data_IF_600187036150
#
_entry.id   IF_600187036150
#
_cell.length_a   1.000
_cell.length_b   1.000
_cell.length_c   1.000
_cell.angle_alpha   90.00
_cell.angle_beta   90.00
_cell.angle_gamma   90.00
#
_symmetry.space_group_name_H-M   'P 1'
#
loop_
_entity.id
_entity.type
_entity.pdbx_description
1 polymer ?
#
# COMPACT_ATOMS: atom_id res chain seq x y z
N UNK A 1 7.37 36.06 4.69
CA UNK A 1 7.20 34.76 3.13
C UNK A 1 7.82 33.93 3.23
N UNK A 2 7.71 32.83 4.84
CA UNK A 2 8.38 31.52 4.65
C UNK A 2 7.98 30.53 4.21
N UNK A 3 7.84 29.94 3.33
CA UNK A 3 7.28 28.54 3.14
C UNK A 3 8.70 27.23 3.11
N UNK A 4 8.74 27.38 4.58
CA UNK A 4 9.56 26.30 5.06
C UNK A 4 8.49 24.97 5.54
N UNK A 5 9.16 23.42 5.25
CA UNK A 5 8.83 22.59 5.29
C UNK A 5 7.07 22.03 5.66
N UNK A 6 6.64 21.15 4.54
CA UNK A 6 5.54 20.49 4.85
C UNK A 6 5.61 19.21 4.40
N UNK A 7 6.94 19.09 3.81
CA UNK A 7 7.51 17.19 3.75
C UNK A 7 8.16 16.54 4.52
N UNK A 8 7.86 16.78 5.77
CA UNK A 8 7.70 15.23 6.97
C UNK A 8 7.14 14.28 6.24
N UNK A 9 7.12 13.40 5.13
CA UNK A 9 6.42 12.52 4.74
C UNK A 9 6.14 11.67 6.08
N UNK A 10 4.92 11.56 6.21
CA UNK A 10 3.87 10.93 7.25
C UNK A 10 4.23 9.39 6.77
N UNK A 11 4.66 8.11 6.86
CA UNK A 11 4.84 7.04 6.37
C UNK A 11 3.45 6.63 5.80
N UNK A 12 3.62 5.89 4.63
CA UNK A 12 2.99 5.59 3.70
C UNK A 12 1.35 4.49 4.75
N UNK A 13 1.40 4.90 6.23
CA UNK A 13 0.45 3.98 6.51
C UNK A 13 -0.69 4.79 7.09
N UNK A 14 0.01 6.26 7.31
CA UNK A 14 -1.05 7.82 8.08
C UNK A 14 -2.17 8.03 6.68
N UNK A 15 -1.53 8.37 5.68
CA UNK A 15 -2.67 8.00 4.49
C UNK A 15 -4.34 7.77 4.90
N UNK A 16 -4.17 6.39 4.84
CA UNK A 16 -5.33 5.56 5.51
C UNK A 16 -6.40 6.42 6.48
N UNK A 17 -5.84 6.26 7.31
CA UNK A 17 -6.32 7.30 8.66
C UNK A 17 -6.49 8.27 8.29
N UNK A 18 -5.72 9.04 7.65
CA UNK A 18 -6.01 10.71 7.09
C UNK A 18 -7.95 10.69 6.22
N UNK A 19 -7.57 9.85 4.97
CA UNK A 19 -8.55 9.73 4.44
C UNK A 19 -9.87 8.92 5.06
N UNK A 20 -9.84 8.09 6.20
CA UNK A 20 -10.87 8.17 7.16
C UNK A 20 -11.48 9.00 7.96
N UNK A 21 -10.53 9.93 8.51
CA UNK A 21 -10.99 10.67 9.15
C UNK A 21 -11.97 11.84 8.53
N UNK A 22 -11.25 11.96 6.97
CA UNK A 22 -12.06 12.89 6.02
C UNK A 22 -13.23 12.39 6.03
N UNK A 23 -13.49 11.35 5.75
CA UNK A 23 -14.42 10.62 4.91
C UNK A 23 -15.47 10.68 6.25
N UNK A 24 -15.57 10.05 7.39
CA UNK A 24 -16.52 10.43 8.55
C UNK A 24 -17.32 11.99 8.97
N UNK A 25 -15.99 12.64 8.93
CA UNK A 25 -15.92 14.30 9.10
C UNK A 25 -16.97 14.85 8.07
N UNK A 26 -16.56 13.96 6.71
CA UNK A 26 -17.51 15.17 5.71
C UNK A 26 -19.14 14.28 5.71
N UNK A 27 -18.97 12.90 5.76
CA UNK A 27 -20.14 12.29 5.72
C UNK A 27 -20.80 11.10 7.24
N UNK A 28 -21.06 11.80 8.07
CA UNK A 28 -21.46 10.79 9.50
C UNK A 28 -22.12 9.87 9.52
N UNK A 29 -23.23 10.24 8.49
CA UNK A 29 -24.71 9.65 8.45
C UNK A 29 -24.58 9.02 7.41
N UNK A 30 -23.60 8.45 6.73
CA UNK A 30 -24.05 7.66 5.40
C UNK A 30 -24.42 6.00 5.41
N UNK A 31 -25.06 5.87 4.59
CA UNK A 31 -25.97 4.48 4.72
C UNK A 31 -24.75 3.31 4.10
N UNK A 32 -24.06 4.47 2.88
CA UNK A 32 -22.77 3.29 2.05
C UNK A 32 -22.02 2.34 2.97
N UNK A 33 -21.74 1.30 2.93
CA UNK A 33 -20.89 0.49 3.39
C UNK A 33 -19.69 0.76 2.73
N UNK A 34 -19.34 0.82 1.81
CA UNK A 34 -18.30 0.88 0.87
C UNK A 34 -17.56 1.62 1.02
N UNK A 35 -15.90 1.67 1.17
CA UNK A 35 -14.53 2.44 1.43
C UNK A 35 -14.67 3.67 1.06
N UNK A 36 -14.85 3.60 -0.53
CA UNK A 36 -14.48 4.41 -1.32
C UNK A 36 -16.01 5.21 -1.63
N UNK A 37 -15.85 6.54 -1.40
CA UNK A 37 -17.36 7.38 -1.52
C UNK A 37 -16.87 8.58 -2.72
N UNK A 38 -18.24 9.64 -3.25
CA UNK A 38 -18.69 10.67 -3.82
C UNK A 38 -19.46 10.56 -3.36
N UNK A 39 -19.50 12.56 -3.82
CA UNK A 39 -21.01 12.85 -3.26
C UNK A 39 -22.06 12.59 -4.00
N UNK A 40 -22.03 11.83 -4.78
CA UNK A 40 -23.13 11.32 -5.50
C UNK A 40 -23.45 10.24 -4.85
N UNK A 41 -22.44 8.97 -4.61
CA UNK A 41 -22.56 7.57 -3.78
C UNK A 41 -22.61 7.71 -2.77
N UNK A 42 -22.58 8.86 -1.96
CA UNK A 42 -22.86 9.15 -0.50
C UNK A 42 -24.41 8.94 -0.06
N UNK A 43 -24.80 9.66 -0.99
CA UNK A 43 -26.50 9.43 -0.83
C UNK A 43 -26.74 7.79 -1.03
N UNK A 44 -26.51 6.74 -1.95
CA UNK A 44 -26.66 5.85 -2.51
C UNK A 44 -25.82 4.53 -1.20
N UNK A 45 -26.55 3.73 -1.77
CA UNK A 45 -25.80 2.36 -1.45
C UNK A 45 -25.05 1.67 -2.10
N UNK A 46 -25.02 2.10 -3.45
CA UNK A 46 -24.13 1.61 -4.53
C UNK A 46 -22.80 1.96 -4.48
N UNK A 47 -21.68 0.74 -5.08
CA UNK A 47 -20.24 1.23 -5.24
C UNK A 47 -20.13 2.12 -6.33
N UNK A 48 -19.17 2.73 -5.83
CA UNK A 48 -18.24 3.97 -6.46
C UNK A 48 -18.21 2.67 -8.10
N UNK A 49 -18.12 3.59 -9.44
CA UNK A 49 -17.72 3.21 -10.50
C UNK A 49 -16.47 2.52 -10.59
N UNK A 50 -15.90 1.30 -11.32
CA UNK A 50 -14.53 0.66 -11.47
C UNK A 50 -13.81 2.09 -12.68
N UNK A 51 -14.48 2.62 -13.68
CA UNK A 51 -13.46 3.96 -14.17
C UNK A 51 -13.37 5.38 -12.97
N UNK A 52 -13.97 5.79 -12.42
CA UNK A 52 -13.81 6.62 -11.02
C UNK A 52 -12.11 6.02 -10.46
N UNK A 53 -12.33 4.75 -10.37
CA UNK A 53 -11.05 4.46 -9.44
C UNK A 53 -9.65 4.62 -10.13
N UNK A 54 -9.55 4.29 -11.55
CA UNK A 54 -8.69 3.85 -12.46
C UNK A 54 -8.10 5.16 -13.64
N UNK A 55 -9.38 5.84 -14.18
CA UNK A 55 -9.22 7.20 -14.70
C UNK A 55 -8.64 8.34 -14.49
N UNK A 56 -8.04 8.75 -12.93
CA UNK A 56 -7.04 9.59 -12.41
C UNK A 56 -6.09 9.15 -12.75
N UNK A 57 -5.31 8.02 -12.48
CA UNK A 57 -4.20 7.55 -12.70
C UNK A 57 -3.91 7.18 -14.06
N UNK A 58 -2.45 7.51 -14.38
CA UNK A 58 -1.32 7.19 -15.42
C UNK A 58 -1.63 5.40 -15.74
N UNK A 59 -1.24 5.36 -14.43
CA UNK A 59 -1.44 3.47 -14.12
C UNK A 59 -2.30 2.43 -13.76
N UNK A 60 -2.08 1.33 -14.81
CA UNK A 60 -3.29 0.62 -14.55
C UNK A 60 -3.07 0.05 -12.87
N UNK A 61 -3.77 -0.85 -11.90
CA UNK A 61 -4.12 -1.07 -10.61
C UNK A 61 -3.33 -2.15 -10.69
N UNK A 62 -2.96 -3.24 -11.97
CA UNK A 62 -2.25 -3.96 -12.13
C UNK A 62 -0.73 -3.62 -12.31
N UNK A 63 -0.36 -2.40 -12.36
CA UNK A 63 0.80 -1.64 -12.78
C UNK A 63 1.53 -1.17 -11.02
N UNK A 64 0.44 -0.84 -10.53
CA UNK A 64 0.74 -0.49 -9.27
C UNK A 64 0.75 -1.69 -8.25
N UNK A 65 0.31 -3.09 -7.99
CA UNK A 65 0.72 -3.66 -7.67
C UNK A 65 1.61 -4.55 -7.86
N UNK A 66 1.98 -4.71 -9.27
CA UNK A 66 3.18 -5.28 -9.93
C UNK A 66 4.33 -4.41 -9.15
N UNK A 67 3.93 -3.36 -8.89
CA UNK A 67 5.42 -2.47 -8.23
C UNK A 67 5.72 -2.26 -6.78
N UNK A 68 4.53 -2.44 -6.17
CA UNK A 68 4.07 -3.13 -4.99
C UNK A 68 4.95 -4.30 -4.56
N UNK A 69 4.47 -5.46 -5.33
CA UNK A 69 5.07 -6.67 -5.48
C UNK A 69 6.76 -7.07 -5.21
N UNK A 70 7.05 -6.05 -6.61
CA UNK A 70 8.56 -5.60 -6.66
C UNK A 70 9.10 -5.09 -5.37
N UNK A 71 8.77 -4.21 -4.62
CA UNK A 71 9.29 -3.62 -3.45
C UNK A 71 9.40 -4.60 -2.02
N UNK A 72 8.06 -5.17 -2.20
CA UNK A 72 7.97 -5.92 -1.02
C UNK A 72 8.88 -7.27 -1.29
N UNK A 73 9.31 -8.02 -2.58
CA UNK A 73 10.02 -9.17 -2.90
C UNK A 73 11.45 -8.73 -2.73
N UNK A 74 12.12 -7.30 -2.65
CA UNK A 74 13.29 -6.75 -2.18
C UNK A 74 13.29 -6.80 -0.44
N UNK A 75 12.48 -6.41 -0.30
CA UNK A 75 12.01 -6.42 1.28
C UNK A 75 11.89 -7.65 2.30
N UNK A 76 11.23 -8.49 1.62
CA UNK A 76 11.24 -9.86 2.11
C UNK A 76 11.92 -10.81 1.83
N UNK A 77 12.03 -11.44 2.98
CA UNK A 77 12.58 -12.77 3.34
C UNK A 77 12.26 -13.95 2.55
N UNK A 78 11.26 -14.16 2.01
CA UNK A 78 10.66 -15.01 1.00
C UNK A 78 9.78 -15.17 0.93
N UNK A 79 9.52 -16.07 -0.35
CA UNK A 79 8.52 -16.39 -1.42
C UNK A 79 6.70 -16.16 -0.44
N UNK A 80 6.79 -17.11 0.55
CA UNK A 80 6.19 -17.44 1.25
C UNK A 80 5.23 -15.95 1.68
N UNK A 81 5.90 -15.54 2.33
CA UNK A 81 5.54 -14.01 2.91
C UNK A 81 4.67 -13.32 1.64
N UNK A 82 4.98 -13.03 0.48
CA UNK A 82 4.80 -12.54 -0.83
C UNK A 82 3.56 -12.88 -1.43
N UNK A 83 3.34 -14.38 -1.54
CA UNK A 83 2.18 -15.05 -1.67
C UNK A 83 1.09 -15.04 -0.35
N UNK A 84 1.44 -14.82 1.05
CA UNK A 84 0.31 -14.40 2.02
C UNK A 84 0.08 -13.30 1.65
N UNK A 85 0.85 -12.20 1.76
CA UNK A 85 0.82 -10.37 1.59
C UNK A 85 -0.19 -10.47 0.57
N UNK A 86 -0.13 -10.49 -0.65
CA UNK A 86 -1.00 -10.52 -2.25
C UNK A 86 -2.23 -11.66 -2.80
N UNK A 87 -2.18 -12.75 -1.84
CA UNK A 87 -2.65 -13.99 -1.95
C UNK A 87 -2.72 -14.19 -3.22
N UNK A 88 -0.91 -14.58 -3.40
CA UNK A 88 -0.37 -15.36 -4.58
C UNK A 88 -0.36 -16.79 -4.50
N UNK A 89 -0.65 -17.61 -5.61
CA UNK A 89 0.35 -18.89 -5.37
C UNK A 89 1.68 -18.57 -5.43
N UNK A 90 2.52 -20.19 -5.14
CA UNK A 90 4.05 -20.15 -5.20
C UNK A 90 4.18 -20.15 -6.55
N UNK A 91 3.75 -20.82 -7.63
CA UNK A 91 4.36 -20.06 -9.04
C UNK A 91 3.96 -18.64 -9.71
N UNK A 92 2.85 -18.01 -9.05
CA UNK A 92 3.10 -16.53 -9.40
C UNK A 92 3.93 -15.65 -8.95
N UNK A 93 4.03 -16.46 -7.81
CA UNK A 93 4.94 -14.99 -6.62
C UNK A 93 7.06 -15.15 -7.13
N UNK A 94 6.95 -16.89 -7.70
CA UNK A 94 8.22 -16.80 -8.38
C UNK A 94 9.16 -15.94 -9.31
N UNK A 95 7.91 -15.64 -10.31
CA UNK A 95 7.73 -14.83 -11.73
C UNK A 95 8.71 -13.53 -11.04
N UNK A 96 8.42 -13.11 -9.87
CA UNK A 96 8.46 -11.67 -9.05
C UNK A 96 10.28 -11.86 -8.16
N UNK A 97 10.09 -12.60 -7.51
CA UNK A 97 10.80 -13.08 -6.75
C UNK A 97 12.20 -13.87 -7.13
N UNK A 98 12.38 -14.56 -8.26
CA UNK A 98 13.27 -15.17 -8.75
C UNK A 98 14.86 -14.68 -9.10
N UNK A 99 14.58 -13.48 -9.83
CA UNK A 99 15.83 -12.34 -9.84
C UNK A 99 16.34 -11.56 -8.95
N UNK A 100 15.32 -11.33 -7.78
CA UNK A 100 16.15 -11.13 -6.58
C UNK A 100 16.97 -12.84 -5.44
N UNK A 101 16.33 -13.64 -5.65
CA UNK A 101 16.87 -14.64 -5.09
C UNK A 101 18.45 -15.42 -5.27
N UNK A 102 18.81 -14.98 -6.08
CA UNK A 102 20.50 -15.32 -6.55
C UNK A 102 21.50 -13.46 -6.45
N UNK A 103 20.83 -12.55 -5.98
CA UNK A 103 21.28 -11.39 -6.03
C UNK A 103 21.87 -10.77 -4.50
N UNK A 104 21.05 -12.07 -3.71
CA UNK A 104 21.08 -11.94 -1.85
C UNK A 104 22.28 -12.70 -1.45
N UNK A 105 23.25 -13.58 -2.74
CA UNK A 105 24.77 -14.13 -2.29
C UNK A 105 25.67 -13.73 -2.73
N UNK A 106 25.62 -12.16 -3.53
CA UNK A 106 26.50 -11.85 -3.94
C UNK A 106 26.97 -10.54 -3.13
N UNK A 107 25.90 -9.92 -2.49
CA UNK A 107 25.82 -8.53 -1.36
C UNK A 107 26.33 -9.11 -0.30
N UNK A 108 26.43 -8.72 0.77
CA UNK A 108 26.20 -9.32 2.40
C UNK A 108 25.42 -8.54 2.45
N UNK A 109 24.05 -8.95 3.05
CA UNK A 109 23.32 -8.73 3.57
C UNK A 109 22.97 -6.99 4.11
N UNK A 110 22.59 -5.69 3.66
CA UNK A 110 22.40 -4.91 4.14
C UNK A 110 21.76 -4.70 5.56
N UNK A 111 22.88 -4.71 6.33
CA UNK A 111 22.77 -4.35 8.12
C UNK A 111 21.22 -4.14 8.32
N UNK A 112 20.69 -5.54 8.96
CA UNK A 112 19.36 -5.34 9.27
C UNK A 112 19.49 -4.11 10.33
N UNK A 113 18.63 -2.99 10.11
CA UNK A 113 18.20 -1.60 10.41
C UNK A 113 18.00 -2.50 12.14
N UNK A 114 18.13 -2.22 13.09
CA UNK A 114 18.54 -2.91 14.29
C UNK A 114 17.02 -2.47 14.91
N UNK A 115 16.02 -3.58 14.67
CA UNK A 115 14.83 -3.43 15.17
C UNK A 115 14.79 -3.87 16.84
N UNK A 116 16.20 -3.87 17.70
CA UNK A 116 15.96 -3.74 19.21
C UNK A 116 16.49 -2.59 19.76
N UNK A 117 15.72 -2.02 20.36
CA UNK A 117 15.54 -1.15 21.45
C UNK A 117 14.62 0.10 21.76
N UNK A 118 12.97 -0.67 22.35
CA UNK A 118 11.97 0.03 23.01
C UNK A 118 11.30 -0.77 23.37
N UNK A 119 11.72 -1.74 23.97
CA UNK A 119 10.82 -2.30 25.13
C UNK A 119 11.23 -1.86 26.53
N UNK A 120 10.20 -1.58 27.54
CA UNK A 120 9.89 -1.10 28.90
C UNK A 120 10.84 0.37 28.68
N UNK A 121 10.65 0.99 29.87
CA UNK A 121 9.60 1.15 31.11
C UNK A 121 8.46 1.68 30.71
#
# INVERSE_FOLDING_TARGET
>A
MSVESAYGCPGPKDGGTAYLAHRTATWPRIANPHLFLTSRTAISTTPVSRPWLYRPYPSSSHLLRADRLVDEAQAARGPRMICELFGLTFTADARYTRPYQGAAALHPAPTPLSLTAARRT
#
